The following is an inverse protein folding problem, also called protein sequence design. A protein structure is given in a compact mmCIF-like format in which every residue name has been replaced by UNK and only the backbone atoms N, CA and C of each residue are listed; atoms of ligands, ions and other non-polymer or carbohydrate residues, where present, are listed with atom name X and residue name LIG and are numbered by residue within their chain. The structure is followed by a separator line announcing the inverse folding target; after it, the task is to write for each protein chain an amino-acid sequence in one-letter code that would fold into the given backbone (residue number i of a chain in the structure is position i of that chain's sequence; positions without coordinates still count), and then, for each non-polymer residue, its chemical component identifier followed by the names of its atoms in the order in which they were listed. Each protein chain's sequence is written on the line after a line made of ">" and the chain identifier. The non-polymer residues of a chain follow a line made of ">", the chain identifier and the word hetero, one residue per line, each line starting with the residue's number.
data_IF_448884542296
#
_entry.id   IF_448884542296
#
_cell.length_a   1.000
_cell.length_b   1.000
_cell.length_c   1.000
_cell.angle_alpha   90.00
_cell.angle_beta   90.00
_cell.angle_gamma   90.00
#
_symmetry.space_group_name_H-M   'P 1'
#
loop_
_entity.id
_entity.type
_entity.pdbx_description
1 polymer ?
#
# COMPACT_ATOMS: atom_id res chain seq x y z
N UNK A 1 -18.79 4.19 -11.48
CA UNK A 1 -18.29 3.55 -11.02
C UNK A 1 -18.17 2.74 -9.61
N UNK A 2 -18.96 2.10 -8.89
CA UNK A 2 -19.22 2.04 -7.53
C UNK A 2 -18.06 0.94 -7.35
N UNK A 3 -16.46 1.65 -7.02
CA UNK A 3 -15.53 1.18 -6.49
C UNK A 3 -15.92 0.62 -4.90
N UNK A 4 -16.17 -0.77 -4.47
CA UNK A 4 -16.09 -0.87 -2.67
C UNK A 4 -14.98 -1.16 -2.28
N UNK A 5 -15.35 -1.20 -1.20
CA UNK A 5 -14.08 -1.52 -0.30
C UNK A 5 -13.16 -2.34 -0.33
N UNK A 6 -11.96 -2.46 -0.33
CA UNK A 6 -10.39 -3.16 -0.56
C UNK A 6 -10.25 -3.70 0.76
N UNK A 7 -10.61 -4.93 0.75
CA UNK A 7 -10.24 -5.54 2.30
C UNK A 7 -8.88 -6.25 1.61
N UNK A 8 -8.28 -6.12 2.39
CA UNK A 8 -6.79 -6.82 2.39
C UNK A 8 -6.00 -7.53 3.74
N UNK A 9 -5.85 -8.77 4.00
CA UNK A 9 -4.79 -9.27 4.90
C UNK A 9 -3.64 -8.76 4.99
N UNK A 10 -2.97 -8.75 5.82
CA UNK A 10 -1.60 -8.58 6.19
C UNK A 10 -0.78 -9.25 4.92
N UNK A 11 -0.60 -10.18 4.62
CA UNK A 11 0.40 -10.86 3.94
C UNK A 11 0.27 -10.24 2.33
N UNK A 12 -0.90 -10.27 2.05
CA UNK A 12 -1.68 -9.61 0.91
C UNK A 12 -1.19 -8.17 0.64
N UNK A 13 -1.16 -7.30 1.75
CA UNK A 13 -0.97 -5.83 2.10
C UNK A 13 1.15 -5.65 1.36
N UNK A 14 1.78 -6.93 2.35
CA UNK A 14 3.17 -6.64 1.79
C UNK A 14 3.80 -7.23 0.66
N UNK A 15 2.90 -8.45 0.34
CA UNK A 15 2.62 -8.90 -0.93
C UNK A 15 3.01 -8.05 -2.09
N UNK A 16 2.14 -6.95 -2.09
CA UNK A 16 1.58 -5.98 -3.03
C UNK A 16 2.27 -5.08 -2.97
N UNK A 17 2.88 -4.75 -1.19
CA UNK A 17 4.29 -3.60 -1.02
C UNK A 17 5.54 -4.20 -1.76
N UNK A 18 5.89 -5.23 -1.73
CA UNK A 18 6.81 -5.74 -2.29
C UNK A 18 6.93 -5.85 -4.02
N UNK A 19 5.85 -5.90 -4.79
CA UNK A 19 5.73 -5.89 -6.29
C UNK A 19 5.38 -4.57 -6.57
N UNK A 20 5.61 -3.33 -5.94
CA UNK A 20 5.67 -1.73 -6.10
C UNK A 20 7.24 -1.92 -6.52
N UNK A 21 7.62 -1.63 -8.05
CA UNK A 21 8.67 -0.89 -8.32
C UNK A 21 9.11 0.44 -8.00
N UNK A 22 10.38 0.95 -8.16
CA UNK A 22 10.64 1.96 -7.85
C UNK A 22 10.29 3.43 -8.70
N UNK A 23 10.07 4.21 -8.68
CA UNK A 23 9.93 5.17 -10.10
C UNK A 23 10.54 5.38 -11.09
N UNK A 24 10.09 4.93 -12.07
CA UNK A 24 11.17 5.53 -13.64
C UNK A 24 11.43 7.02 -14.00
N UNK A 25 12.56 6.91 -14.69
CA UNK A 25 13.13 8.70 -14.57
C UNK A 25 12.17 9.36 -15.22
N UNK A 26 11.39 8.54 -16.27
CA UNK A 26 10.42 9.64 -17.38
C UNK A 26 9.04 9.83 -17.09
N UNK A 27 8.99 8.27 -15.90
CA UNK A 27 7.64 8.52 -15.39
C UNK A 27 6.75 9.72 -15.14
N UNK A 28 5.41 9.75 -15.79
CA UNK A 28 4.53 10.72 -15.23
C UNK A 28 4.09 11.21 -14.01
N UNK A 29 4.55 12.72 -13.29
CA UNK A 29 4.76 13.04 -12.00
C UNK A 29 3.27 12.78 -11.09
N UNK A 30 2.22 12.67 -11.89
CA UNK A 30 0.32 12.03 -11.14
C UNK A 30 1.33 10.65 -10.66
N UNK A 31 1.51 9.75 -11.85
CA UNK A 31 1.84 8.30 -11.41
C UNK A 31 2.94 7.83 -10.27
N UNK A 32 3.94 8.44 -10.62
CA UNK A 32 4.81 8.91 -9.39
C UNK A 32 3.91 9.44 -8.01
N UNK A 33 3.53 10.19 -7.83
CA UNK A 33 2.78 10.76 -6.91
C UNK A 33 1.90 9.57 -6.51
N UNK A 34 0.78 8.69 -7.37
CA UNK A 34 0.12 7.73 -7.05
C UNK A 34 0.49 6.70 -6.21
N UNK A 35 1.50 6.21 -7.19
CA UNK A 35 2.50 4.87 -6.39
C UNK A 35 2.89 5.48 -5.32
N UNK A 36 3.26 6.75 -5.03
CA UNK A 36 3.78 6.69 -3.27
C UNK A 36 2.49 6.71 -2.19
N UNK A 37 1.85 7.39 -3.16
CA UNK A 37 0.34 7.19 -2.12
C UNK A 37 -0.15 5.21 -2.17
N UNK A 38 -0.03 4.62 -2.72
CA UNK A 38 -0.51 3.22 -3.03
C UNK A 38 0.77 2.48 -1.88
N UNK A 39 1.94 2.94 -1.86
CA UNK A 39 2.70 2.28 -1.01
C UNK A 39 2.75 2.84 0.17
N UNK A 40 2.27 4.50 0.37
CA UNK A 40 2.38 4.89 1.67
C UNK A 40 0.93 4.00 2.45
N UNK A 41 -0.38 3.59 1.67
CA UNK A 41 -1.14 3.17 2.04
C UNK A 41 -0.84 1.38 2.61
N UNK A 42 -0.39 0.78 2.04
CA UNK A 42 -0.26 -0.58 2.19
C UNK A 42 0.93 -0.64 3.52
N UNK A 43 2.09 0.21 3.35
CA UNK A 43 2.78 0.30 4.50
C UNK A 43 2.07 0.68 5.68
N UNK A 44 1.31 1.42 5.92
CA UNK A 44 0.00 2.01 7.23
C UNK A 44 -0.59 0.72 7.26
N UNK A 45 -1.63 0.04 6.43
CA UNK A 45 -1.95 -0.79 6.61
C UNK A 45 -1.57 -2.23 7.33
N UNK A 46 -0.09 -2.19 6.75
CA UNK A 46 0.58 -4.01 7.84
C UNK A 46 1.06 -3.03 9.27
N UNK A 47 1.62 -1.78 9.25
CA UNK A 47 1.99 -1.47 10.42
C UNK A 47 0.75 -1.21 11.24
N UNK A 48 -0.59 -0.69 10.91
CA UNK A 48 -1.22 -0.88 11.82
C UNK A 48 -2.26 -1.80 11.96
N UNK A 49 -2.54 -3.07 11.25
CA UNK A 49 -2.48 -4.48 11.68
C UNK A 49 -1.60 -4.94 12.67
N UNK A 50 -0.02 -4.96 12.75
CA UNK A 50 0.41 -5.28 13.44
C UNK A 50 0.53 -4.84 14.98
N UNK A 51 -0.41 -3.72 14.49
CA UNK A 51 0.28 -3.35 16.70
C UNK A 51 -1.91 -3.91 16.75
N UNK A 52 -2.78 -3.91 16.29
CA UNK A 52 -3.86 -4.71 16.45
C UNK A 52 -3.74 -6.53 17.43
N UNK A 53 -2.85 -6.94 17.50
CA UNK A 53 -2.10 -7.62 17.94
C UNK A 53 -1.52 -7.43 19.26
N UNK A 54 -0.88 -6.04 19.40
CA UNK A 54 -0.59 -5.62 20.66
C UNK A 54 -1.99 -5.46 22.09
N UNK A 55 -2.49 -6.35 22.14
CA UNK A 55 -3.60 -5.99 23.64
C UNK A 55 -2.46 -6.41 24.31
N UNK A 56 -2.48 -5.51 25.58
CA UNK A 56 -2.59 -5.47 27.13
C UNK A 56 -3.05 -4.26 27.51
#
# INVERSE_FOLDING_TARGET
>A
MNRGPIVLTIDEAEFLLDQVPPPDKDEDPLVTKLRLKLRQLLSQLRDGAEGVSKKD
#
